data_IF_041841823581
#
_entry.id   IF_041841823581
#
_cell.length_a   1.000
_cell.length_b   1.000
_cell.length_c   1.000
_cell.angle_alpha   90.00
_cell.angle_beta   90.00
_cell.angle_gamma   90.00
#
_symmetry.space_group_name_H-M   'P 1'
#
loop_
_entity.id
_entity.type
_entity.pdbx_description
1 polymer ?
#
# COMPACT_ATOMS: atom_id res chain seq x y z
N UNK A 1 24.21 -2.35 20.53
CA UNK A 1 22.84 -1.84 20.01
C UNK A 1 22.41 -1.59 18.64
N UNK A 2 21.99 -2.96 18.00
CA UNK A 2 21.71 -3.50 16.58
C UNK A 2 20.34 -2.28 16.26
N UNK A 3 20.67 -1.61 15.77
CA UNK A 3 19.50 -0.84 14.94
C UNK A 3 19.19 -1.48 13.82
N UNK A 4 18.06 -1.74 13.54
CA UNK A 4 16.95 -2.18 12.46
C UNK A 4 16.92 -1.38 11.54
N UNK A 5 17.16 -1.68 10.47
CA UNK A 5 17.38 -0.56 9.71
C UNK A 5 15.65 -0.37 9.30
N UNK A 6 15.28 0.67 8.96
CA UNK A 6 13.92 0.95 8.14
C UNK A 6 13.78 0.36 7.58
N UNK A 7 12.60 -0.32 6.83
CA UNK A 7 12.27 -1.00 5.48
C UNK A 7 12.03 0.40 4.75
N UNK A 8 11.87 1.15 3.88
CA UNK A 8 11.59 1.77 2.88
C UNK A 8 9.91 2.08 3.13
N UNK A 9 9.29 2.94 3.36
CA UNK A 9 8.61 3.22 2.85
C UNK A 9 7.67 2.55 1.50
N UNK A 10 6.24 2.29 1.48
CA UNK A 10 5.95 2.08 -0.05
C UNK A 10 5.79 3.50 -1.06
N UNK A 11 6.67 3.37 -2.42
CA UNK A 11 6.69 4.56 -2.96
C UNK A 11 5.73 4.86 -3.69
N UNK A 12 4.77 5.61 -2.79
CA UNK A 12 3.22 5.99 -3.29
C UNK A 12 3.51 7.19 -4.46
N UNK A 13 5.00 8.12 -4.61
CA UNK A 13 4.83 8.93 -5.47
C UNK A 13 5.27 8.00 -6.87
N UNK A 14 5.92 7.28 -6.97
CA UNK A 14 5.88 6.55 -8.00
C UNK A 14 4.44 5.69 -8.71
N UNK A 15 3.80 5.70 -7.87
CA UNK A 15 2.16 5.08 -8.42
C UNK A 15 1.36 6.21 -8.64
N UNK A 16 1.78 7.58 -7.76
CA UNK A 16 0.61 8.34 -8.46
C UNK A 16 0.95 8.74 -9.78
N UNK A 17 2.66 9.19 -9.78
CA UNK A 17 3.04 9.59 -10.89
C UNK A 17 2.58 8.71 -12.43
N UNK A 18 2.84 7.02 -11.91
CA UNK A 18 2.39 6.62 -13.00
C UNK A 18 0.76 6.34 -13.33
N UNK A 19 -0.35 6.62 -13.03
CA UNK A 19 -1.63 6.81 -12.94
C UNK A 19 -2.01 7.86 -13.37
N UNK A 20 -1.75 9.19 -12.53
CA UNK A 20 -2.57 10.47 -12.86
C UNK A 20 -1.35 11.35 -13.43
N UNK A 21 -0.21 10.73 -14.16
CA UNK A 21 0.47 11.38 -15.48
C UNK A 21 -0.50 10.84 -17.23
N UNK A 22 -0.73 12.10 -17.87
CA UNK A 22 -1.00 12.31 -19.33
C UNK A 22 -0.29 10.59 -19.84
N UNK A 23 -1.14 9.61 -20.71
CA UNK A 23 -0.62 9.36 -21.96
C UNK A 23 0.42 9.85 -22.36
N UNK A 24 0.89 10.77 -22.59
CA UNK A 24 1.78 11.63 -23.94
C UNK A 24 2.90 11.76 -22.95
N UNK A 25 2.93 11.46 -21.73
CA UNK A 25 4.55 11.57 -20.75
C UNK A 25 4.44 10.28 -20.39
N UNK A 26 3.56 8.88 -20.76
CA UNK A 26 3.65 7.67 -20.35
C UNK A 26 3.04 7.79 -19.68
N UNK A 27 2.08 7.91 -18.79
CA UNK A 27 1.06 7.22 -17.54
C UNK A 27 -0.01 6.91 -18.07
N UNK A 28 -0.54 6.52 -17.19
CA UNK A 28 -2.17 5.50 -17.53
C UNK A 28 -3.14 6.84 -17.77
N UNK A 29 -2.94 8.17 -17.46
CA UNK A 29 -4.29 9.43 -17.63
C UNK A 29 -5.50 8.91 -16.75
N UNK A 30 -5.39 8.45 -15.73
CA UNK A 30 -6.18 8.55 -14.89
C UNK A 30 -6.51 9.62 -13.97
N UNK A 31 -8.06 10.02 -13.84
CA UNK A 31 -8.38 10.89 -12.88
C UNK A 31 -8.01 11.13 -11.60
N UNK A 32 -7.97 11.49 -10.41
CA UNK A 32 -7.39 11.60 -9.13
C UNK A 32 -8.83 10.39 -8.70
N UNK A 33 -10.30 10.78 -9.32
CA UNK A 33 -11.54 10.33 -8.55
C UNK A 33 -11.33 8.99 -9.30
N UNK A 34 -10.99 8.15 -10.20
CA UNK A 34 -10.81 7.02 -11.01
C UNK A 34 -9.68 6.29 -10.22
N UNK A 35 -8.56 6.91 -9.60
CA UNK A 35 -7.69 6.37 -9.27
C UNK A 35 -7.77 5.74 -7.53
N UNK A 36 -7.86 6.63 -6.93
CA UNK A 36 -9.00 6.88 -5.71
C UNK A 36 -9.79 5.77 -5.38
N UNK A 37 -10.89 5.27 -6.68
CA UNK A 37 -11.23 4.38 -6.57
C UNK A 37 -11.49 3.00 -6.80
N UNK A 38 -10.01 2.70 -7.46
CA UNK A 38 -9.54 1.41 -7.56
C UNK A 38 -8.07 0.65 -6.88
N UNK A 39 -8.69 -0.27 -6.80
CA UNK A 39 -8.29 -1.19 -5.73
C UNK A 39 -6.65 -1.28 -5.88
N UNK A 40 -6.19 -1.60 -4.76
CA UNK A 40 -4.58 -2.19 -5.50
C UNK A 40 -4.25 -2.76 -6.72
N UNK A 41 -5.12 -3.90 -6.73
CA UNK A 41 -5.23 -5.12 -7.47
C UNK A 41 -5.32 -4.55 -9.03
N UNK A 42 -6.58 -3.58 -9.13
CA UNK A 42 -6.99 -2.95 -10.44
C UNK A 42 -5.48 -1.94 -10.83
N UNK A 43 -4.29 -0.98 -9.78
CA UNK A 43 -4.33 -0.67 -9.72
C UNK A 43 -2.63 -1.58 -10.70
N UNK A 44 -2.46 -2.90 -9.85
CA UNK A 44 -1.57 -3.81 -10.10
C UNK A 44 -2.06 -4.21 -11.45
N UNK A 45 -2.97 -4.74 -12.13
CA UNK A 45 -3.39 -5.12 -13.34
C UNK A 45 -2.77 -3.73 -14.63
N UNK A 46 -3.44 -2.47 -13.94
CA UNK A 46 -3.31 -1.34 -14.88
C UNK A 46 -1.52 -1.39 -15.81
N UNK A 47 -1.01 -1.38 -14.67
CA UNK A 47 0.45 -1.21 -14.35
C UNK A 47 1.68 -2.57 -14.99
N UNK A 48 0.22 -3.35 -15.49
CA UNK A 48 1.21 -4.89 -15.82
C UNK A 48 1.93 -5.78 -14.73
N UNK A 49 1.05 -5.46 -13.67
CA UNK A 49 1.53 -6.69 -12.64
C UNK A 49 0.50 -7.90 -11.92
N UNK A 50 -0.37 -8.12 -12.71
CA UNK A 50 -1.63 -8.57 -12.84
C UNK A 50 -1.86 -9.91 -12.06
N UNK A 51 -0.37 -10.66 -12.35
CA UNK A 51 -0.77 -12.15 -12.82
C UNK A 51 0.16 -12.79 -10.65
N UNK A 52 0.19 -11.56 -10.17
CA UNK A 52 0.39 -11.85 -8.56
C UNK A 52 -0.41 -12.98 -8.47
N UNK A 53 -0.36 -14.25 -7.52
CA UNK A 53 -1.17 -14.90 -6.84
C UNK A 53 -2.25 -14.24 -5.51
N UNK A 54 -3.19 -14.85 -5.41
CA UNK A 54 -3.98 -14.32 -4.28
C UNK A 54 -3.58 -14.75 -3.30
N UNK A 55 -3.26 -13.70 -2.23
CA UNK A 55 -2.68 -14.23 -0.74
C UNK A 55 -3.43 -15.24 -0.13
N UNK A 56 -2.47 -16.33 -0.10
CA UNK A 56 -3.28 -17.45 0.42
C UNK A 56 -3.40 -16.95 2.36
N UNK A 57 -4.33 -17.54 2.55
CA UNK A 57 -4.82 -17.17 4.12
C UNK A 57 -3.88 -17.59 4.94
N UNK A 58 -2.76 -19.16 4.47
CA UNK A 58 -1.19 -19.23 5.62
C UNK A 58 -0.83 -18.36 5.26
N UNK A 59 -0.37 -17.45 4.42
CA UNK A 59 0.62 -16.66 4.12
C UNK A 59 0.38 -15.24 5.21
N UNK A 60 -1.31 -14.90 4.95
CA UNK A 60 -1.62 -13.94 5.63
C UNK A 60 -1.26 -14.13 7.31
N UNK A 61 -1.59 -15.58 7.91
CA UNK A 61 -1.14 -15.48 9.76
C UNK A 61 0.06 -15.43 9.45
N UNK A 62 0.97 -16.06 8.87
CA UNK A 62 2.51 -15.82 8.67
C UNK A 62 2.92 -14.29 8.91
N UNK A 63 2.12 -13.25 8.47
CA UNK A 63 2.24 -11.97 8.38
C UNK A 63 2.05 -10.92 9.53
N UNK A 64 0.35 -11.64 10.13
CA UNK A 64 0.25 -11.15 11.15
C UNK A 64 1.21 -11.74 12.61
N UNK A 65 1.70 -13.16 12.39
CA UNK A 65 2.60 -13.68 13.51
C UNK A 65 3.71 -12.42 13.61
N UNK A 66 4.35 -12.30 12.16
CA UNK A 66 5.52 -11.56 12.10
C UNK A 66 5.80 -9.94 12.11
N UNK A 67 4.49 -9.84 12.47
CA UNK A 67 3.95 -7.92 12.24
C UNK A 67 2.65 -7.79 13.12
N UNK A 68 2.92 -8.06 14.28
CA UNK A 68 1.69 -7.75 15.45
C UNK A 68 1.12 -6.02 15.42
N UNK A 69 -0.14 -6.01 15.49
CA UNK A 69 -0.56 -4.68 15.46
C UNK A 69 0.07 -4.55 17.33
N UNK A 70 0.97 -3.09 17.06
CA UNK A 70 1.26 -2.28 18.31
C UNK A 70 -0.49 -1.67 18.98
N UNK A 71 -1.16 -2.14 20.02
CA UNK A 71 -2.02 -1.83 20.23
C UNK A 71 -2.29 -0.05 20.83
N UNK A 72 -2.54 0.51 19.75
CA UNK A 72 -2.94 2.11 20.16
C UNK A 72 -2.77 2.11 21.56
N UNK A 73 -2.07 3.13 22.53
CA UNK A 73 -2.34 3.53 23.74
C UNK A 73 -3.88 4.36 23.54
N UNK A 74 -5.07 3.83 23.97
CA UNK A 74 -6.12 5.05 23.84
C UNK A 74 -5.80 5.98 25.24
N UNK A 75 -5.04 7.51 24.31
CA UNK A 75 -4.91 8.83 25.17
C UNK A 75 -6.41 9.00 25.63
N UNK A 76 -5.97 9.30 26.44
CA UNK A 76 -7.76 9.68 26.95
C UNK A 76 -8.97 9.21 27.73
N UNK A 77 -8.01 8.50 29.00
CA UNK A 77 -8.66 8.59 30.04
C UNK A 77 -7.88 8.65 31.57
N UNK A 78 -7.51 9.95 32.06
CA UNK A 78 -6.79 10.49 32.85
C UNK A 78 -7.03 12.17 32.63
N UNK A 79 -8.51 12.08 33.49
CA UNK A 79 -8.97 14.02 33.84
C UNK A 79 -10.08 13.75 34.15
N UNK A 80 -10.02 13.43 35.93
CA UNK A 80 -11.13 12.98 36.25
C UNK A 80 -10.64 14.17 38.26
#
# INVERSE_FOLDING_TARGET
>A
MRTTPARPAFDWDAVMRVCLSSPAAGGLGWTPEAFWRATPREVAMALGRGDAPALARATLETLLARYPDARARRTGDDDA
#
